data_IF_677964797552
#
_entry.id   IF_677964797552
#
_cell.length_a   1.000
_cell.length_b   1.000
_cell.length_c   1.000
_cell.angle_alpha   90.00
_cell.angle_beta   90.00
_cell.angle_gamma   90.00
#
_symmetry.space_group_name_H-M   'P 1'
#
loop_
_entity.id
_entity.type
_entity.pdbx_description
1 polymer ?
#
# COMPACT_ATOMS: atom_id res chain seq x y z
N UNK A 1 24.26 -18.49 -17.92
CA UNK A 1 24.16 -17.19 -17.67
C UNK A 1 23.36 -16.29 -17.27
N UNK A 2 23.16 -16.13 -15.88
CA UNK A 2 22.21 -15.37 -15.52
C UNK A 2 22.18 -13.94 -15.72
N UNK A 3 20.60 -13.26 -16.24
CA UNK A 3 20.81 -11.94 -15.98
C UNK A 3 20.13 -11.71 -14.73
N UNK A 4 21.27 -11.36 -13.98
CA UNK A 4 20.44 -10.13 -12.41
C UNK A 4 20.01 -9.22 -13.00
N UNK A 5 18.14 -9.36 -13.23
CA UNK A 5 17.36 -7.88 -13.66
C UNK A 5 18.07 -7.19 -12.16
N UNK A 6 19.05 -6.18 -12.08
CA UNK A 6 18.96 -5.20 -10.70
C UNK A 6 17.20 -4.66 -11.01
N UNK A 7 17.01 -4.76 -10.02
CA UNK A 7 15.68 -4.46 -9.66
C UNK A 7 15.53 -2.99 -9.53
N UNK A 8 15.39 -2.06 -10.10
CA UNK A 8 15.86 -0.69 -9.79
C UNK A 8 15.04 -0.20 -9.22
N UNK A 9 15.97 0.37 -7.68
CA UNK A 9 14.82 0.54 -6.60
C UNK A 9 14.36 2.31 -6.45
N UNK A 10 14.27 2.26 -7.53
CA UNK A 10 13.55 3.69 -7.53
C UNK A 10 11.79 3.72 -6.76
N UNK A 11 11.65 4.87 -6.40
CA UNK A 11 10.23 4.98 -5.73
C UNK A 11 9.36 4.48 -6.28
N UNK A 12 8.44 3.53 -6.21
CA UNK A 12 7.16 3.43 -7.00
C UNK A 12 6.26 3.78 -6.49
N UNK A 13 5.32 4.25 -6.97
CA UNK A 13 4.07 5.02 -6.85
C UNK A 13 2.67 4.34 -6.91
N UNK A 14 1.99 4.18 -6.08
CA UNK A 14 0.50 3.44 -6.26
C UNK A 14 -0.53 4.34 -5.99
N UNK A 15 -1.38 4.65 -7.06
CA UNK A 15 -2.57 5.68 -6.53
C UNK A 15 -4.00 4.71 -6.39
N UNK A 16 -5.01 5.32 -5.81
CA UNK A 16 -6.26 4.86 -5.51
C UNK A 16 -7.01 5.93 -5.13
N UNK A 17 -7.77 5.11 -6.08
CA UNK A 17 -9.09 6.38 -6.04
C UNK A 17 -10.37 5.66 -5.63
N UNK A 18 -10.72 6.27 -4.18
CA UNK A 18 -11.75 5.59 -3.88
C UNK A 18 -13.05 5.81 -4.16
N UNK A 19 -14.23 5.02 -3.97
CA UNK A 19 -15.63 5.86 -4.61
C UNK A 19 -15.85 6.73 -3.19
N UNK A 20 -16.78 7.63 -4.23
CA UNK A 20 -17.82 8.45 -3.42
C UNK A 20 -18.70 8.02 -2.16
N UNK A 21 -18.55 8.58 -0.85
CA UNK A 21 -19.03 8.18 0.32
C UNK A 21 -20.21 9.05 0.20
N UNK A 22 -21.34 8.57 1.35
CA UNK A 22 -22.74 8.79 1.80
C UNK A 22 -22.93 10.39 1.70
N UNK A 23 -22.01 11.35 2.21
CA UNK A 23 -21.99 12.29 2.41
C UNK A 23 -21.84 13.09 0.94
N UNK A 24 -21.01 12.91 0.47
CA UNK A 24 -20.31 13.36 -0.75
C UNK A 24 -21.33 13.63 -1.88
N UNK A 25 -22.42 12.20 -1.91
CA UNK A 25 -23.57 11.75 -2.96
C UNK A 25 -24.71 12.63 -2.32
N UNK A 26 -24.23 12.84 -1.18
CA UNK A 26 -25.92 13.72 -0.51
C UNK A 26 -25.66 15.34 -1.04
N UNK A 27 -24.44 15.98 -1.07
CA UNK A 27 -23.68 16.98 -1.31
C UNK A 27 -24.01 17.09 -3.13
N UNK A 28 -24.44 16.04 -3.43
CA UNK A 28 -24.25 15.80 -5.42
C UNK A 28 -23.13 16.47 -6.08
N UNK A 29 -21.94 15.82 -5.75
CA UNK A 29 -20.55 15.46 -5.81
C UNK A 29 -20.54 14.64 -6.93
N UNK A 30 -19.62 14.69 -7.91
CA UNK A 30 -19.74 13.64 -8.93
C UNK A 30 -18.21 13.61 -8.90
N UNK A 31 -17.67 11.78 -9.49
CA UNK A 31 -16.58 11.60 -9.86
C UNK A 31 -15.44 12.31 -10.45
N UNK A 32 -14.64 12.99 -9.98
CA UNK A 32 -13.82 14.08 -10.88
C UNK A 32 -12.03 12.82 -11.44
N UNK A 33 -11.91 11.79 -11.13
CA UNK A 33 -11.13 11.15 -11.23
C UNK A 33 -11.70 9.76 -11.99
N UNK A 34 -10.96 9.54 -13.08
CA UNK A 34 -11.20 8.23 -13.78
C UNK A 34 -9.67 7.28 -13.83
N UNK A 35 -10.22 6.34 -13.93
CA UNK A 35 -9.20 5.15 -14.02
C UNK A 35 -8.97 4.94 -15.32
N UNK A 36 -7.69 4.85 -16.28
CA UNK A 36 -8.09 4.58 -17.53
C UNK A 36 -7.83 2.57 -17.38
N UNK A 37 -9.11 2.30 -18.47
CA UNK A 37 -8.76 0.35 -18.04
C UNK A 37 -7.34 0.09 -19.11
N UNK A 38 -7.14 -1.31 -18.45
CA UNK A 38 -5.62 -1.88 -18.99
C UNK A 38 -4.42 -0.76 -18.71
N UNK A 39 -4.38 0.28 -18.29
CA UNK A 39 -3.27 1.45 -18.47
C UNK A 39 -3.11 1.76 -16.65
N UNK A 40 -2.36 2.11 -16.05
CA UNK A 40 -2.01 2.79 -14.73
C UNK A 40 -1.47 4.16 -15.02
N UNK A 41 -3.18 4.51 -15.47
CA UNK A 41 -3.13 6.12 -15.73
C UNK A 41 -4.30 6.45 -15.31
N UNK A 42 -4.37 7.79 -14.48
CA UNK A 42 -5.79 8.08 -14.33
C UNK A 42 -6.08 9.50 -15.01
N UNK A 43 -6.97 9.58 -15.63
CA UNK A 43 -7.07 11.33 -15.95
C UNK A 43 -8.57 12.27 -15.15
N UNK A 44 -7.81 13.01 -15.03
CA UNK A 44 -8.93 14.32 -14.32
C UNK A 44 -9.17 15.17 -15.46
N UNK A 45 -10.52 16.01 -15.56
CA UNK A 45 -10.18 16.59 -16.72
C UNK A 45 -9.95 16.00 -18.06
N UNK A 46 -9.02 17.03 -18.48
CA UNK A 46 -8.45 16.67 -19.94
C UNK A 46 -7.11 16.18 -19.74
N UNK A 47 -6.49 16.32 -18.40
CA UNK A 47 -5.22 15.55 -17.77
C UNK A 47 -5.43 14.33 -17.95
N UNK A 48 -4.11 13.38 -18.24
CA UNK A 48 -3.95 12.16 -17.74
C UNK A 48 -2.57 11.58 -16.97
N UNK A 49 -2.25 11.41 -16.21
CA UNK A 49 -1.27 11.32 -15.02
C UNK A 49 -1.15 9.30 -14.99
N UNK A 50 0.15 9.05 -15.26
CA UNK A 50 0.73 7.75 -15.37
C UNK A 50 1.49 7.17 -13.84
N UNK A 51 1.19 6.28 -13.12
CA UNK A 51 2.19 5.60 -12.04
C UNK A 51 2.42 4.43 -12.28
N UNK A 52 2.98 3.71 -11.14
CA UNK A 52 3.09 2.20 -11.56
C UNK A 52 2.18 1.35 -11.03
N UNK A 53 1.47 1.88 -10.68
CA UNK A 53 0.03 1.27 -9.69
C UNK A 53 -1.54 2.14 -9.57
N UNK A 54 -2.28 1.63 -10.60
CA UNK A 54 -3.77 2.25 -10.39
C UNK A 54 -4.90 1.54 -9.77
N UNK A 55 -5.42 1.74 -9.00
CA UNK A 55 -6.52 1.34 -8.35
C UNK A 55 -7.91 1.96 -8.30
N UNK A 56 -8.99 1.61 -8.73
CA UNK A 56 -10.06 1.90 -9.06
C UNK A 56 -11.22 1.73 -7.87
N UNK A 57 -11.98 2.30 -8.28
CA UNK A 57 -13.36 2.27 -7.22
C UNK A 57 -14.13 0.58 -6.93
N UNK A 58 -13.30 -0.26 -7.57
CA UNK A 58 -13.84 -1.37 -7.86
C UNK A 58 -13.30 -2.42 -7.18
N UNK A 59 -13.26 -3.14 -6.13
CA UNK A 59 -13.05 -4.34 -5.74
C UNK A 59 -12.16 -3.71 -3.88
N UNK A 60 -11.21 -4.69 -3.38
CA UNK A 60 -10.99 -4.85 -2.32
C UNK A 60 -9.62 -4.31 -2.61
N UNK A 61 -9.07 -3.10 -2.65
CA UNK A 61 -7.35 -3.18 -3.27
C UNK A 61 -6.65 -3.23 -2.67
N UNK A 62 -6.63 -3.69 -1.21
CA UNK A 62 -5.56 -3.74 0.05
C UNK A 62 -4.66 -4.88 -0.61
N UNK A 63 -5.60 -5.71 -1.14
CA UNK A 63 -4.68 -7.28 -1.20
C UNK A 63 -4.03 -6.96 -2.61
N UNK A 64 -4.30 -6.67 -3.88
CA UNK A 64 -3.69 -6.37 -4.88
C UNK A 64 -2.27 -5.31 -4.67
N UNK A 65 -2.78 -4.31 -3.80
CA UNK A 65 -1.60 -3.13 -3.33
C UNK A 65 -0.35 -3.75 -2.48
N UNK A 66 -0.89 -4.85 -1.51
CA UNK A 66 -0.02 -5.98 -0.99
C UNK A 66 0.81 -6.39 -2.06
N UNK A 67 0.57 -7.46 -2.81
CA UNK A 67 1.16 -8.48 -3.25
C UNK A 67 2.09 -7.85 -4.30
N UNK A 68 1.29 -6.44 -5.30
CA UNK A 68 2.46 -5.66 -5.89
C UNK A 68 2.96 -4.69 -5.81
N UNK A 69 3.20 -3.93 -4.60
CA UNK A 69 3.86 -2.80 -3.60
C UNK A 69 4.51 -3.36 -2.85
N UNK A 70 3.96 -4.33 -1.92
CA UNK A 70 4.61 -4.89 -0.33
C UNK A 70 5.44 -5.95 -0.36
N UNK A 71 4.68 -7.51 -1.04
CA UNK A 71 5.43 -8.55 -0.73
C UNK A 71 6.77 -8.10 -1.33
N UNK A 72 7.22 -7.33 -2.85
CA UNK A 72 8.79 -7.73 -3.01
C UNK A 72 9.23 -6.98 -1.99
N UNK A 73 8.99 -5.54 -1.27
CA UNK A 73 9.67 -5.11 -0.11
C UNK A 73 9.85 -5.97 1.04
N UNK A 74 8.60 -6.95 1.52
CA UNK A 74 9.37 -7.79 2.36
C UNK A 74 10.13 -8.53 1.88
N UNK A 75 10.04 -9.33 0.64
CA UNK A 75 11.31 -9.65 0.07
C UNK A 75 13.08 -9.40 0.03
N UNK A 76 12.70 -7.90 0.01
CA UNK A 76 14.39 -7.17 0.26
C UNK A 76 14.30 -7.07 2.01
N UNK A 77 13.70 -7.29 2.60
CA UNK A 77 14.06 -7.05 4.24
C UNK A 77 14.47 -8.39 4.90
N UNK A 78 14.77 -9.30 3.60
CA UNK A 78 15.26 -10.74 4.24
C UNK A 78 16.61 -10.83 3.33
N UNK A 79 16.71 -10.20 2.50
CA UNK A 79 18.06 -9.92 2.24
C UNK A 79 18.94 -8.67 2.92
N UNK A 80 18.31 -8.09 3.62
CA UNK A 80 19.26 -7.04 4.39
C UNK A 80 19.39 -5.43 4.00
N UNK A 81 18.02 -5.62 2.86
CA UNK A 81 17.67 -4.04 2.62
C UNK A 81 16.20 -3.36 3.74
N UNK A 82 16.69 -2.45 3.42
CA UNK A 82 15.32 -1.68 4.36
C UNK A 82 14.34 -1.25 3.42
N UNK A 83 12.95 -1.52 4.13
CA UNK A 83 11.68 -1.08 3.14
C UNK A 83 11.08 -0.23 3.85
N UNK A 84 10.58 0.85 2.64
CA UNK A 84 8.95 2.05 3.40
C UNK A 84 8.02 2.38 2.50
N UNK A 85 7.05 2.20 3.06
CA UNK A 85 6.07 2.30 2.78
C UNK A 85 5.23 3.32 3.25
N UNK A 86 4.89 4.56 2.46
CA UNK A 86 4.00 5.78 3.10
C UNK A 86 2.64 5.62 2.45
N UNK A 87 1.68 6.62 2.75
CA UNK A 87 0.07 6.29 2.38
C UNK A 87 0.21 8.28 2.66
N UNK A 88 0.02 8.78 1.69
CA UNK A 88 -0.28 10.30 1.38
C UNK A 88 -1.40 10.71 0.47
N UNK A 89 -1.86 11.86 0.63
CA UNK A 89 -3.41 12.20 0.41
C UNK A 89 -3.94 13.37 1.28
N UNK A 90 -5.25 13.89 1.01
CA UNK A 90 -5.80 14.68 1.67
C UNK A 90 -6.48 14.23 2.73
N UNK A 91 -7.01 14.34 4.21
CA UNK A 91 -7.87 14.27 5.06
C UNK A 91 -9.40 13.67 4.65
N UNK A 92 -9.62 12.38 4.92
CA UNK A 92 -10.63 11.59 4.08
C UNK A 92 -10.37 10.88 3.00
N UNK A 93 -9.46 10.62 2.39
CA UNK A 93 -8.53 9.98 1.00
C UNK A 93 -8.50 8.35 1.14
N UNK A 94 -8.90 8.16 2.61
CA UNK A 94 -8.85 6.15 3.08
C UNK A 94 -7.06 6.11 3.24
N UNK A 95 -6.21 6.72 3.15
CA UNK A 95 -4.87 6.41 3.64
C UNK A 95 -4.58 5.71 4.99
N UNK A 96 -5.70 5.90 6.43
CA UNK A 96 -5.86 4.74 7.54
C UNK A 96 -6.41 3.82 6.90
N UNK A 97 -7.62 3.54 6.19
CA UNK A 97 -8.10 2.50 5.82
C UNK A 97 -7.62 1.81 4.69
N UNK A 98 -6.78 2.02 4.01
CA UNK A 98 -5.27 1.04 3.16
C UNK A 98 -4.78 0.66 4.11
N UNK A 99 -3.87 1.36 5.00
CA UNK A 99 -3.14 1.19 5.71
C UNK A 99 -3.55 0.19 6.97
N UNK A 100 -4.57 0.24 7.04
CA UNK A 100 -5.16 -0.76 8.05
C UNK A 100 -4.67 -0.34 9.31
N UNK A 101 -4.94 0.64 9.98
CA UNK A 101 -4.30 1.37 11.79
C UNK A 101 -5.64 1.54 12.02
N UNK A 102 -6.91 1.68 11.59
CA UNK A 102 -8.28 1.48 12.18
C UNK A 102 -9.00 0.73 12.28
N UNK A 103 -8.89 -0.30 11.84
CA UNK A 103 -10.03 -0.98 11.23
C UNK A 103 -10.19 -1.94 11.68
N UNK A 104 -11.08 -2.36 13.11
CA UNK A 104 -11.55 -3.51 13.73
C UNK A 104 -12.88 -4.42 13.27
N UNK A 105 -12.81 -3.95 11.90
CA UNK A 105 -13.72 -4.96 11.48
C UNK A 105 -13.07 -6.08 10.50
N UNK A 106 -13.61 -7.32 10.32
CA UNK A 106 -12.94 -8.49 9.81
C UNK A 106 -13.24 -8.46 8.14
N UNK A 107 -13.69 -7.45 7.87
CA UNK A 107 -14.14 -7.82 6.67
C UNK A 107 -13.29 -6.89 5.79
N UNK A 108 -12.10 -6.06 6.08
CA UNK A 108 -11.42 -5.36 5.42
C UNK A 108 -9.83 -5.37 6.12
N UNK A 109 -8.98 -6.54 5.66
CA UNK A 109 -7.60 -6.09 5.89
C UNK A 109 -6.82 -5.82 5.30
N UNK A 110 -6.18 -4.42 5.84
CA UNK A 110 -5.27 -3.13 5.14
C UNK A 110 -3.94 -3.76 4.63
N UNK A 111 -2.79 -3.14 4.50
CA UNK A 111 -1.93 -3.28 4.25
C UNK A 111 -0.58 -3.74 5.55
N UNK A 112 -0.43 -3.13 6.70
CA UNK A 112 0.37 -3.61 7.71
C UNK A 112 -0.33 -4.75 8.53
N UNK A 113 -1.08 -5.38 8.73
CA UNK A 113 -1.39 -6.58 8.89
C UNK A 113 -1.19 -7.57 8.22
N UNK A 114 -1.39 -7.64 6.95
CA UNK A 114 -1.02 -8.12 5.46
C UNK A 114 0.80 -8.46 5.58
N UNK A 115 1.34 -7.55 5.67
CA UNK A 115 2.83 -7.51 6.13
C UNK A 115 3.01 -8.40 7.08
N UNK A 116 2.57 -7.55 8.07
CA UNK A 116 3.09 -8.55 9.42
C UNK A 116 3.03 -10.14 9.42
N UNK A 117 1.61 -10.63 8.72
CA UNK A 117 1.53 -12.66 8.44
C UNK A 117 2.63 -12.59 7.84
N UNK A 118 2.85 -11.81 6.66
CA UNK A 118 3.71 -12.43 5.78
C UNK A 118 5.47 -12.10 6.15
N UNK A 119 5.77 -11.49 6.76
CA UNK A 119 6.90 -11.27 7.83
C UNK A 119 7.04 -12.22 8.69
N UNK A 120 5.76 -12.75 9.03
CA UNK A 120 6.05 -13.68 10.34
C UNK A 120 5.67 -15.10 9.63
N UNK A 121 5.40 -15.31 8.43
CA UNK A 121 4.88 -16.44 8.05
C UNK A 121 6.40 -16.54 7.47
N UNK A 122 7.24 -16.05 6.73
CA UNK A 122 8.63 -15.90 6.20
C UNK A 122 9.65 -16.56 7.25
N UNK A 123 9.45 -15.85 8.46
CA UNK A 123 10.05 -16.24 9.89
C UNK A 123 10.20 -17.66 10.19
N UNK A 124 8.96 -18.41 9.82
CA UNK A 124 8.05 -19.84 10.74
C UNK A 124 9.03 -20.27 9.26
N UNK A 125 9.26 -20.15 8.49
CA UNK A 125 9.78 -20.73 6.92
C UNK A 125 11.47 -20.74 7.11
N UNK A 126 11.86 -20.08 7.89
CA UNK A 126 13.07 -20.00 8.08
C UNK A 126 14.20 -20.10 9.17
N UNK A 127 13.42 -20.58 10.69
CA UNK A 127 13.62 -20.26 11.92
C UNK A 127 14.06 -21.57 11.90
N UNK A 128 14.36 -22.60 11.02
CA UNK A 128 15.31 -23.43 11.27
C UNK A 128 16.99 -23.49 10.53
N UNK A 129 16.72 -22.11 9.91
CA UNK A 129 18.10 -21.75 9.17
C UNK A 129 19.34 -20.61 9.66
N UNK A 130 18.23 -19.63 10.44
CA UNK A 130 18.73 -18.17 10.73
C UNK A 130 17.65 -17.98 12.52
N UNK A 131 18.65 -17.50 12.94
CA UNK A 131 18.06 -16.80 14.15
C UNK A 131 17.34 -15.15 13.74
N UNK A 132 16.14 -14.79 14.06
CA UNK A 132 15.45 -13.76 13.55
C UNK A 132 15.07 -13.12 14.99
N UNK A 133 15.15 -11.39 15.67
CA UNK A 133 15.39 -10.63 16.28
C UNK A 133 14.19 -9.50 15.46
N UNK A 134 12.95 -9.61 15.96
CA UNK A 134 12.11 -8.58 15.08
C UNK A 134 11.20 -7.70 16.06
N UNK A 135 11.61 -6.44 15.96
CA UNK A 135 11.46 -4.96 16.90
C UNK A 135 10.47 -4.09 15.85
N UNK A 136 9.35 -4.04 16.80
CA UNK A 136 8.18 -3.36 16.28
C UNK A 136 8.15 -2.04 17.17
N UNK A 137 8.25 -0.72 16.55
CA UNK A 137 7.64 0.65 17.45
C UNK A 137 6.32 1.10 16.15
N UNK A 138 5.65 1.82 17.11
CA UNK A 138 4.18 2.92 16.46
C UNK A 138 4.56 4.02 16.74
N UNK A 139 4.64 5.31 15.83
CA UNK A 139 4.50 6.65 16.20
C UNK A 139 3.46 7.52 15.62
N UNK A 140 2.72 7.96 16.07
CA UNK A 140 2.10 8.71 15.55
C UNK A 140 2.01 9.86 15.80
N UNK A 141 2.85 11.04 14.94
CA UNK A 141 2.45 12.64 14.96
C UNK A 141 1.78 12.87 14.51
N UNK A 142 0.42 13.62 15.03
CA UNK A 142 -0.90 14.30 14.80
C UNK A 142 -0.24 15.82 13.62
N UNK A 143 0.15 15.34 12.94
CA UNK A 143 0.05 16.37 11.32
C UNK A 143 0.81 15.60 10.23
N UNK A 144 -0.47 15.21 9.50
CA UNK A 144 -0.67 14.42 8.20
C UNK A 144 0.49 13.77 8.06
N UNK A 145 1.07 12.71 8.31
CA UNK A 145 2.54 11.57 7.87
C UNK A 145 1.87 10.66 8.54
N UNK A 146 1.47 9.30 8.13
CA UNK A 146 1.93 8.35 8.02
C UNK A 146 3.52 7.52 7.95
N UNK A 147 4.14 7.85 9.12
CA UNK A 147 5.04 7.19 8.57
C UNK A 147 4.93 5.50 9.26
N UNK A 148 5.40 4.46 8.66
CA UNK A 148 5.53 3.17 9.50
C UNK A 148 7.16 2.84 9.42
N UNK A 149 7.71 2.93 10.09
CA UNK A 149 9.26 2.41 10.62
C UNK A 149 8.85 1.06 10.98
N UNK A 150 8.96 -0.15 10.15
CA UNK A 150 9.21 -1.16 10.39
C UNK A 150 10.89 -1.37 9.95
N UNK A 151 11.64 -1.66 11.29
CA UNK A 151 13.22 -1.83 11.27
C UNK A 151 13.06 -3.31 11.50
#
# INVERSE_FOLDING_TARGET
MTMEHGEDCCVKVAVHARPLIGDEKLQGCKDCVTVVPGKPQVQIGTHSFTFDHVYGSSGTPSAAMFDECVAPLVGGLFQGYNATVLAYGQTGSGKTYTMGTACKEATHVGIIPRAMAALFDKIDKLKNQVDFQLRVSFIEEVENVIELYVC
#
